data_IF_052201914532
#
_entry.id   IF_052201914532
#
_cell.length_a   1.000
_cell.length_b   1.000
_cell.length_c   1.000
_cell.angle_alpha   90.00
_cell.angle_beta   90.00
_cell.angle_gamma   90.00
#
_symmetry.space_group_name_H-M   'P 1'
#
loop_
_entity.id
_entity.type
_entity.pdbx_description
1 polymer ?
#
# COMPACT_ATOMS: atom_id res chain seq x y z
N UNK A 1 1.29 -2.87 3.15
CA UNK A 1 1.58 -2.29 2.29
C UNK A 1 1.25 -2.39 0.88
N UNK A 2 0.95 -3.22 0.75
CA UNK A 2 0.18 -3.27 -1.21
C UNK A 2 -1.00 -3.01 -1.33
N UNK A 3 -2.20 -2.24 -0.25
CA UNK A 3 -2.95 -1.72 -0.08
C UNK A 3 -2.58 0.05 -0.70
N UNK A 4 -1.09 0.24 -0.70
CA UNK A 4 -0.96 1.85 -1.11
C UNK A 4 -1.28 1.70 -2.54
N UNK A 5 -0.95 0.35 -3.32
CA UNK A 5 -1.15 0.46 -4.81
C UNK A 5 -3.08 -0.48 -5.16
N UNK A 6 -2.88 -1.04 -4.56
CA UNK A 6 -3.99 -1.91 -5.02
C UNK A 6 -5.43 -1.53 -3.75
N UNK A 7 -6.71 -1.07 -4.03
CA UNK A 7 -7.10 -0.68 -2.35
C UNK A 7 -8.09 -2.28 -2.22
N UNK A 8 -8.09 -2.22 -1.17
CA UNK A 8 -9.01 -3.38 -0.68
C UNK A 8 -8.27 -5.15 -0.74
N UNK A 9 -7.05 -4.85 -0.73
CA UNK A 9 -6.30 -5.91 -1.04
C UNK A 9 -6.58 -7.33 -0.03
N UNK A 10 -6.59 -6.88 1.17
CA UNK A 10 -7.28 -7.66 2.54
C UNK A 10 -8.43 -7.77 2.68
N UNK A 11 -9.27 -7.11 1.60
CA UNK A 11 -10.59 -7.13 2.10
C UNK A 11 -11.01 -5.58 2.43
N UNK A 12 -12.27 -5.53 2.75
CA UNK A 12 -12.79 -4.30 3.33
C UNK A 12 -11.86 -3.74 4.86
N UNK A 13 -12.34 -2.43 5.62
CA UNK A 13 -12.37 -2.56 6.81
C UNK A 13 -12.92 -3.96 7.31
N UNK A 14 -11.70 -3.70 9.41
CA UNK A 14 -12.25 -4.79 9.89
C UNK A 14 -13.92 -5.01 10.74
N UNK A 15 -14.33 -3.79 10.13
CA UNK A 15 -16.13 -3.31 10.55
C UNK A 15 -16.88 -3.82 9.80
N UNK A 16 -16.57 -4.22 8.18
CA UNK A 16 -17.26 -4.42 7.34
C UNK A 16 -17.33 -5.85 7.36
N UNK A 17 -19.33 -6.56 7.26
CA UNK A 17 -19.15 -7.96 6.61
C UNK A 17 -19.76 -8.17 5.21
N UNK A 18 -18.95 -9.70 5.01
CA UNK A 18 -19.30 -9.47 3.75
C UNK A 18 -20.63 -9.60 2.66
N UNK A 19 -21.58 -9.18 3.47
CA UNK A 19 -23.42 -8.85 2.83
C UNK A 19 -23.14 -7.54 2.84
N UNK A 20 -22.17 -6.81 2.91
CA UNK A 20 -22.27 -5.90 2.35
C UNK A 20 -21.65 -5.31 1.13
N UNK A 21 -20.93 -6.53 0.62
CA UNK A 21 -20.36 -7.11 -0.43
C UNK A 21 -21.50 -7.04 -1.83
N UNK A 22 -21.91 -6.06 -3.25
CA UNK A 22 -22.59 -7.15 -3.66
C UNK A 22 -21.83 -7.87 -4.60
N UNK A 23 -20.29 -7.99 -5.40
CA UNK A 23 -19.42 -8.53 -5.68
C UNK A 23 -19.57 -10.10 -4.82
N UNK A 24 -19.32 -10.42 -3.78
CA UNK A 24 -19.87 -11.32 -2.70
C UNK A 24 -21.03 -11.87 -2.72
N UNK A 25 -22.15 -11.10 -2.53
CA UNK A 25 -23.20 -11.62 -2.51
C UNK A 25 -23.81 -11.96 -3.39
N UNK A 26 -23.55 -11.48 -4.83
CA UNK A 26 -23.92 -11.71 -6.28
C UNK A 26 -23.56 -13.18 -7.00
N UNK A 27 -22.37 -13.67 -6.09
CA UNK A 27 -21.69 -15.03 -6.13
C UNK A 27 -21.94 -16.30 -4.79
N UNK A 28 -23.11 -15.88 -3.82
CA UNK A 28 -22.54 -16.28 -2.84
C UNK A 28 -24.59 -17.42 -2.71
N UNK A 29 -24.30 -18.32 -2.08
CA UNK A 29 -25.51 -19.18 -1.69
C UNK A 29 -26.44 -18.67 -1.07
N UNK A 30 -27.76 -18.41 -1.56
CA UNK A 30 -28.70 -18.03 -0.52
C UNK A 30 -29.15 -18.46 0.92
N UNK A 31 -28.65 -19.97 0.62
CA UNK A 31 -28.95 -20.55 1.94
C UNK A 31 -28.15 -20.25 2.89
N UNK A 32 -26.98 -19.77 2.73
CA UNK A 32 -26.67 -19.20 3.63
C UNK A 32 -25.90 -17.72 4.25
N UNK A 33 -26.85 -17.03 3.62
CA UNK A 33 -26.93 -15.18 3.86
C UNK A 33 -26.68 -14.95 5.68
N UNK A 34 -27.36 -15.78 6.12
CA UNK A 34 -27.18 -15.63 7.73
C UNK A 34 -25.53 -15.97 8.25
N UNK A 35 -25.05 -16.26 7.51
CA UNK A 35 -23.57 -16.81 7.72
C UNK A 35 -22.69 -15.78 7.41
N UNK A 36 -22.91 -14.69 6.13
CA UNK A 36 -22.57 -14.24 5.50
C UNK A 36 -22.14 -12.58 5.88
N UNK A 37 -23.44 -12.58 6.94
CA UNK A 37 -23.64 -11.60 7.72
C UNK A 37 -22.84 -11.41 8.76
N UNK A 38 -22.24 -12.38 9.28
CA UNK A 38 -21.23 -12.79 10.19
C UNK A 38 -19.79 -12.64 10.15
N UNK A 39 -19.40 -12.91 8.72
CA UNK A 39 -18.11 -12.98 8.30
C UNK A 39 -17.34 -11.93 8.50
N UNK A 40 -16.32 -10.97 8.18
CA UNK A 40 -15.82 -10.04 8.15
C UNK A 40 -15.16 -10.09 6.80
N UNK A 41 -15.30 -9.09 6.33
CA UNK A 41 -14.66 -8.83 4.84
C UNK A 41 -13.07 -8.53 5.18
N UNK A 42 -12.10 -8.23 5.95
CA UNK A 42 -10.92 -8.04 6.31
C UNK A 42 -10.43 -9.90 6.79
N UNK A 43 -9.34 -10.01 6.13
CA UNK A 43 -8.70 -11.17 5.98
C UNK A 43 -7.40 -11.19 6.64
N UNK A 44 -7.03 -10.14 6.89
CA UNK A 44 -5.29 -9.50 7.70
C UNK A 44 -5.80 -10.15 8.60
N UNK A 45 -3.98 -10.00 8.97
CA UNK A 45 -3.87 -9.83 10.57
C UNK A 45 -4.23 -8.88 11.78
N UNK A 46 -3.95 -7.46 11.02
CA UNK A 46 -4.66 -6.25 12.41
C UNK A 46 -6.06 -6.46 12.54
N UNK A 47 -6.30 -6.61 13.90
CA UNK A 47 -7.38 -6.23 14.44
C UNK A 47 -7.75 -4.35 14.33
N UNK A 48 -8.82 -4.03 14.26
CA UNK A 48 -9.64 -2.43 14.14
C UNK A 48 -9.14 -1.69 13.10
N UNK A 49 -8.62 -2.43 11.93
CA UNK A 49 -8.38 -1.47 11.03
C UNK A 49 -9.28 -0.50 10.27
N UNK A 50 -9.72 0.64 10.31
CA UNK A 50 -10.29 1.59 9.54
C UNK A 50 -10.47 1.41 8.17
N UNK A 51 -9.62 0.64 7.69
CA UNK A 51 -9.43 0.51 6.29
C UNK A 51 -8.44 0.49 5.54
N UNK A 52 -8.20 0.11 4.16
CA UNK A 52 -6.78 0.46 4.01
C UNK A 52 -6.00 1.91 3.59
N UNK A 53 -4.73 2.00 3.83
CA UNK A 53 -4.40 3.06 3.41
C UNK A 53 -3.91 2.54 1.98
N UNK A 54 -4.41 3.64 0.82
CA UNK A 54 -4.24 3.76 -0.49
C UNK A 54 -4.76 4.90 -1.08
N UNK A 55 -3.02 5.32 -2.24
CA UNK A 55 -2.63 6.37 -2.54
C UNK A 55 -3.02 6.86 -4.09
N UNK A 56 -3.59 5.86 -4.92
CA UNK A 56 -3.86 5.71 -6.10
C UNK A 56 -2.73 4.90 -6.97
N UNK A 57 -3.06 4.15 -7.55
CA UNK A 57 -2.41 3.27 -8.63
C UNK A 57 -1.30 4.38 -9.75
N UNK A 58 -1.93 5.45 -10.15
CA UNK A 58 -1.53 6.23 -11.21
C UNK A 58 -0.91 7.34 -10.55
N UNK A 59 -1.03 7.41 -9.28
CA UNK A 59 0.22 8.53 -8.03
C UNK A 59 1.49 7.55 -7.32
N UNK A 60 1.08 6.25 -7.60
CA UNK A 60 2.39 5.36 -7.18
C UNK A 60 3.10 5.16 -8.38
N UNK A 61 2.15 5.12 -9.64
CA UNK A 61 3.55 4.88 -10.72
C UNK A 61 4.37 6.46 -10.92
N UNK A 62 3.63 7.32 -10.97
CA UNK A 62 4.66 8.35 -10.86
C UNK A 62 5.46 8.81 -9.60
N UNK A 63 5.29 7.86 -8.42
CA UNK A 63 6.05 7.89 -7.72
C UNK A 63 7.44 7.25 -8.17
N UNK A 64 7.24 5.96 -8.43
CA UNK A 64 8.08 5.41 -8.86
C UNK A 64 8.91 5.87 -9.99
N UNK A 65 8.07 6.46 -11.05
CA UNK A 65 9.00 7.00 -11.95
C UNK A 65 9.34 8.02 -11.24
N UNK A 66 9.22 9.16 -10.61
CA UNK A 66 10.25 10.05 -9.96
C UNK A 66 11.35 9.70 -9.01
N UNK A 67 11.37 8.19 -9.11
CA UNK A 67 12.51 8.10 -8.11
C UNK A 67 13.79 7.36 -9.03
N UNK A 68 13.18 7.61 -10.54
CA UNK A 68 14.27 7.20 -11.53
C UNK A 68 14.75 9.12 -12.51
N UNK A 69 13.26 9.94 -12.39
CA UNK A 69 13.47 11.48 -13.28
C UNK A 69 13.78 12.32 -12.41
N UNK A 70 13.13 12.35 -11.50
CA UNK A 70 13.52 13.27 -10.23
C UNK A 70 14.93 13.62 -9.82
N UNK A 71 15.98 14.73 -9.29
CA UNK A 71 17.00 15.06 -9.56
C UNK A 71 16.86 15.84 -8.22
N UNK A 72 18.04 15.44 -7.44
CA UNK A 72 18.20 16.42 -6.27
C UNK A 72 18.04 15.81 -4.46
N UNK A 73 18.52 16.55 -3.55
CA UNK A 73 18.91 15.50 -2.42
C UNK A 73 17.43 15.44 -1.77
N UNK A 74 16.50 15.84 -2.31
CA UNK A 74 14.76 16.45 -1.49
C UNK A 74 14.07 14.77 -2.26
N UNK A 75 14.60 14.35 -3.37
CA UNK A 75 14.46 13.26 -3.82
C UNK A 75 14.45 12.35 -2.46
N UNK A 76 15.66 12.01 -2.21
CA UNK A 76 15.99 10.84 -1.13
C UNK A 76 15.57 11.23 -0.05
N UNK A 77 15.47 12.36 0.95
CA UNK A 77 14.85 12.42 1.92
C UNK A 77 13.48 11.95 1.97
N UNK A 78 12.78 12.37 0.44
CA UNK A 78 11.54 11.62 1.01
C UNK A 78 10.69 10.46 0.74
N UNK A 79 11.94 10.07 -0.86
CA UNK A 79 12.16 8.32 -0.43
C UNK A 79 12.55 7.46 0.91
N UNK A 80 13.40 8.45 1.38
CA UNK A 80 14.11 7.61 2.91
C UNK A 80 12.85 7.65 3.69
N UNK A 81 12.07 9.06 3.98
CA UNK A 81 11.13 8.79 4.48
C UNK A 81 9.54 8.22 4.32
N UNK A 82 9.76 7.63 3.53
CA UNK A 82 8.41 6.84 2.60
C UNK A 82 9.08 4.91 2.88
N UNK A 83 10.41 4.77 2.86
CA UNK A 83 10.68 3.81 3.48
C UNK A 83 10.48 3.48 5.02
N UNK A 84 11.15 4.63 5.53
CA UNK A 84 11.11 4.30 6.73
C UNK A 84 9.85 4.27 7.72
N UNK A 85 8.62 5.18 6.97
CA UNK A 85 7.18 5.07 7.42
C UNK A 85 6.69 3.80 7.38
N UNK A 86 6.70 2.92 5.85
CA UNK A 86 6.82 1.75 5.86
C UNK A 86 6.98 0.66 6.82
N UNK A 87 8.68 0.60 6.83
CA UNK A 87 8.96 -0.34 7.77
C UNK A 87 8.71 -0.58 9.31
N UNK A 88 8.78 0.94 9.74
CA UNK A 88 7.90 0.84 11.02
C UNK A 88 6.24 0.81 11.22
N UNK A 89 5.69 0.94 10.09
CA UNK A 89 4.28 0.60 9.95
C UNK A 89 4.32 -1.35 10.24
N UNK A 90 4.69 -2.17 9.80
CA UNK A 90 5.35 -3.35 9.76
C UNK A 90 4.90 -4.17 11.19
N UNK A 91 5.43 -2.95 11.90
CA UNK A 91 4.85 -3.64 13.54
C UNK A 91 5.99 -4.92 13.79
N UNK A 92 4.42 -5.58 14.33
CA UNK A 92 5.23 -7.10 14.38
C UNK A 92 5.52 -8.04 13.54
N UNK A 93 5.39 -7.41 12.31
CA UNK A 93 6.57 -8.30 11.29
C UNK A 93 8.04 -7.57 11.13
N UNK A 94 7.95 -6.84 11.88
CA UNK A 94 9.62 -6.29 11.68
C UNK A 94 9.96 -6.04 13.28
N UNK A 95 10.28 -7.14 13.89
CA UNK A 95 10.06 -6.99 15.55
C UNK A 95 11.05 -6.15 15.38
N UNK A 96 12.59 -6.85 15.36
CA UNK A 96 14.07 -5.65 15.62
C UNK A 96 13.72 -4.50 15.30
N UNK A 97 13.20 -3.85 14.20
CA UNK A 97 13.18 -2.20 14.37
C UNK A 97 11.94 -1.96 15.10
N UNK A 98 10.98 -2.33 15.25
CA UNK A 98 9.90 -2.31 16.70
C UNK A 98 10.43 -2.42 17.81
N UNK A 99 11.49 -3.66 18.47
CA UNK A 99 11.71 -3.63 19.84
C UNK A 99 12.73 -2.31 19.57
N UNK A 100 14.04 -2.08 18.68
CA UNK A 100 14.83 -0.76 18.72
C UNK A 100 13.82 0.59 19.29
N UNK A 101 12.89 0.79 18.49
CA UNK A 101 11.91 2.01 18.94
C UNK A 101 11.41 2.04 20.49
N UNK A 102 11.09 0.57 20.80
CA UNK A 102 9.89 0.37 21.64
C UNK A 102 11.38 0.94 23.23
N UNK A 103 12.61 0.53 22.86
CA UNK A 103 13.68 0.47 23.79
C UNK A 103 14.71 1.78 23.80
N UNK A 104 14.74 2.36 22.92
CA UNK A 104 15.11 3.88 22.57
C UNK A 104 14.72 4.58 22.50
N UNK A 105 13.22 4.83 21.93
CA UNK A 105 12.57 5.78 21.65
C UNK A 105 11.40 6.45 22.48
N UNK A 106 11.91 7.41 23.58
CA UNK A 106 10.74 7.56 24.40
C UNK A 106 9.52 8.12 23.92
N UNK A 107 8.31 7.57 24.54
CA UNK A 107 6.78 7.82 24.28
C UNK A 107 6.56 6.50 23.04
N UNK A 108 7.43 5.91 21.93
CA UNK A 108 6.83 4.82 20.95
C UNK A 108 6.24 3.77 21.53
N UNK A 109 6.11 3.57 22.92
CA UNK A 109 5.37 2.75 23.40
C UNK A 109 3.90 3.01 24.07
N UNK A 110 3.30 4.39 23.92
CA UNK A 110 2.40 5.03 23.87
C UNK A 110 1.32 4.79 22.43
N UNK A 111 2.14 4.62 21.34
CA UNK A 111 1.61 4.32 19.88
C UNK A 111 0.56 3.32 20.41
N UNK A 112 -0.70 3.15 20.24
CA UNK A 112 -1.64 1.94 19.85
C UNK A 112 -1.28 1.40 18.85
N UNK A 113 -2.04 2.21 17.58
CA UNK A 113 -1.86 1.82 16.32
C UNK A 113 -0.61 2.20 14.98
N UNK A 114 0.35 1.24 15.73
CA UNK A 114 1.89 1.63 14.91
C UNK A 114 1.34 2.02 13.20
N UNK A 115 0.60 1.21 12.13
CA UNK A 115 -0.37 1.84 11.35
C UNK A 115 -0.51 3.12 11.18
N UNK A 116 -0.78 3.73 12.19
CA UNK A 116 -0.56 5.28 11.40
C UNK A 116 -0.03 5.94 10.67
N UNK A 117 1.97 5.71 11.48
CA UNK A 117 2.63 6.27 11.06
C UNK A 117 2.59 5.92 8.96
N UNK A 118 1.89 5.49 8.84
CA UNK A 118 2.10 5.53 7.21
C UNK A 118 0.98 6.93 6.53
N UNK A 119 0.82 8.10 7.24
CA UNK A 119 0.65 9.00 6.89
C UNK A 119 1.52 9.75 6.10
N UNK A 120 3.01 9.36 6.93
CA UNK A 120 4.21 9.92 6.35
C UNK A 120 4.07 9.67 4.62
N UNK A 121 4.02 7.99 4.57
CA UNK A 121 4.13 7.46 3.08
C UNK A 121 2.80 8.35 2.18
N UNK A 122 1.88 8.65 3.14
CA UNK A 122 0.52 9.46 2.04
C UNK A 122 0.64 10.38 2.26
N UNK A 123 1.85 11.88 2.79
CA UNK A 123 2.48 12.87 2.01
C UNK A 123 3.34 12.89 1.16
N UNK A 124 4.47 11.80 1.47
CA UNK A 124 5.73 11.84 0.78
C UNK A 124 5.65 11.55 -0.44
N UNK A 125 4.45 10.03 -0.51
CA UNK A 125 4.27 9.51 -1.76
C UNK A 125 3.71 11.12 -2.95
N UNK A 126 2.62 10.99 -2.98
CA UNK A 126 1.63 12.49 -3.78
C UNK A 126 3.09 13.58 -3.93
N UNK A 127 3.67 13.98 -2.95
CA UNK A 127 4.60 14.54 -3.18
C UNK A 127 5.79 14.61 -4.22
N UNK A 128 6.50 13.44 -4.11
CA UNK A 128 7.93 13.03 -4.89
C UNK A 128 6.79 12.88 -6.44
N UNK A 129 5.41 12.11 -6.44
CA UNK A 129 4.74 12.18 -7.74
C UNK A 129 4.31 13.47 -8.76
N UNK A 130 4.34 14.97 -7.58
CA UNK A 130 4.14 15.86 -8.14
C UNK A 130 5.27 16.54 -8.77
N UNK A 131 6.28 16.03 -7.60
CA UNK A 131 7.84 16.89 -8.70
C UNK A 131 8.22 15.83 -9.94
N UNK A 132 7.64 14.52 -10.12
CA UNK A 132 7.97 13.54 -11.15
C UNK A 132 7.47 14.51 -12.20
N UNK A 133 5.59 14.65 -12.24
CA UNK A 133 4.75 15.45 -13.12
C UNK A 133 5.11 16.91 -13.65
N UNK A 134 6.09 17.49 -12.67
CA UNK A 134 6.71 19.09 -12.64
C UNK A 134 7.77 18.82 -13.88
N UNK A 135 8.58 17.68 -13.73
CA UNK A 135 9.72 17.62 -14.70
C UNK A 135 9.30 17.25 -15.97
N UNK A 136 8.62 16.73 -16.17
CA UNK A 136 7.57 15.98 -17.08
C UNK A 136 6.95 17.07 -18.12
N UNK A 137 6.25 17.74 -17.35
CA UNK A 137 5.73 18.69 -18.39
C UNK A 137 6.68 20.10 -18.22
N UNK A 138 8.05 19.87 -17.53
CA UNK A 138 8.75 20.99 -17.14
C UNK A 138 9.52 20.98 -19.13
N UNK A 139 9.72 19.49 -18.98
CA UNK A 139 10.94 19.28 -19.95
C UNK A 139 10.28 17.87 -20.90
N UNK A 140 9.59 18.21 -21.77
CA UNK A 140 9.00 16.58 -22.41
C UNK A 140 9.61 15.47 -23.22
N UNK A 141 10.46 16.26 -23.78
CA UNK A 141 11.55 15.68 -24.45
C UNK A 141 12.77 14.84 -23.57
N UNK A 142 12.49 15.22 -22.55
CA UNK A 142 13.15 14.74 -21.36
C UNK A 142 12.94 13.09 -21.69
N UNK A 143 11.51 12.19 -21.77
CA UNK A 143 11.17 10.74 -21.69
C UNK A 143 11.56 10.19 -22.72
N UNK A 144 12.17 11.17 -23.99
CA UNK A 144 12.09 10.21 -25.00
C UNK A 144 13.99 9.92 -24.92
N UNK A 145 14.96 10.22 -24.04
CA UNK A 145 15.85 9.66 -23.41
C UNK A 145 15.76 8.05 -23.53
N UNK A 146 16.87 7.48 -23.67
CA UNK A 146 16.63 6.13 -23.69
C UNK A 146 16.81 5.84 -22.48
N UNK A 147 17.75 6.04 -20.99
CA UNK A 147 17.28 5.70 -19.51
C UNK A 147 16.10 6.39 -18.79
N UNK A 148 15.52 7.37 -19.16
CA UNK A 148 14.56 8.05 -18.98
C UNK A 148 13.25 7.11 -19.56
N UNK A 149 13.32 6.52 -20.69
CA UNK A 149 12.50 5.43 -21.10
C UNK A 149 12.51 4.38 -20.36
N UNK A 150 13.34 3.74 -19.76
CA UNK A 150 13.62 2.24 -19.34
C UNK A 150 13.12 2.87 -18.22
N UNK A 151 12.96 3.92 -17.58
CA UNK A 151 12.58 4.41 -16.32
C UNK A 151 11.01 4.67 -15.86
N UNK A 152 10.53 4.62 -17.36
CA UNK A 152 9.34 4.47 -17.32
C UNK A 152 8.71 3.12 -17.33
N UNK A 153 9.23 2.42 -18.65
CA UNK A 153 9.21 1.21 -18.36
C UNK A 153 9.42 0.52 -16.77
N UNK A 154 10.05 0.55 -16.56
CA UNK A 154 10.46 0.16 -15.15
C UNK A 154 9.21 0.62 -14.16
N UNK A 155 9.04 1.66 -14.26
CA UNK A 155 7.79 1.92 -13.24
C UNK A 155 6.49 1.16 -13.66
N UNK A 156 6.06 1.34 -14.82
CA UNK A 156 4.89 0.56 -15.28
C UNK A 156 4.79 -1.04 -14.33
N UNK A 157 6.24 -1.47 -14.91
CA UNK A 157 6.22 -2.62 -14.88
C UNK A 157 6.10 -3.15 -13.23
N UNK A 158 6.60 -2.39 -12.54
CA UNK A 158 6.49 -2.67 -11.34
C UNK A 158 5.13 -1.88 -10.55
N UNK A 159 4.35 -1.40 -10.97
CA UNK A 159 2.78 -0.64 -10.03
C UNK A 159 2.01 -1.50 -10.89
N UNK A 160 1.69 -1.29 -12.48
CA UNK A 160 0.70 -2.15 -12.86
C UNK A 160 0.87 -3.71 -13.52
N UNK A 161 2.42 -3.80 -13.51
CA UNK A 161 2.40 -5.83 -13.00
C UNK A 161 2.13 -5.95 -12.08
N UNK A 162 2.28 -5.58 -10.96
CA UNK A 162 2.39 -6.12 -9.61
C UNK A 162 0.40 -5.82 -9.74
N UNK A 163 -0.16 -4.97 -9.79
CA UNK A 163 -1.12 -4.57 -9.91
C UNK A 163 -2.50 -5.87 -10.61
N UNK A 164 -1.74 -6.38 -11.67
CA UNK A 164 -2.10 -7.04 -12.88
C UNK A 164 -2.08 -8.98 -12.34
N UNK A 165 -0.83 -9.12 -11.67
CA UNK A 165 -0.55 -10.16 -10.81
C UNK A 165 -1.52 -10.37 -9.70
N UNK A 166 -1.82 -9.02 -8.76
CA UNK A 166 -3.15 -9.60 -7.77
C UNK A 166 -4.34 -9.58 -8.39
N UNK A 167 -4.84 -9.07 -9.65
CA UNK A 167 -6.11 -9.59 -9.84
C UNK A 167 -6.09 -10.45 -10.67
N UNK A 168 -5.18 -11.32 -11.26
CA UNK A 168 -4.75 -12.40 -12.33
C UNK A 168 -5.03 -13.80 -11.01
N UNK A 169 -3.85 -14.02 -10.46
CA UNK A 169 -3.58 -14.58 -9.43
C UNK A 169 -3.01 -14.48 -8.00
N UNK A 170 -4.44 -14.16 -7.27
CA UNK A 170 -4.53 -13.46 -5.90
C UNK A 170 -3.85 -14.24 -5.04
N UNK A 171 -3.72 -15.66 -5.14
CA UNK A 171 -3.24 -16.96 -4.45
C UNK A 171 -1.50 -16.78 -4.29
N UNK A 172 -0.72 -15.93 -5.38
CA UNK A 172 0.66 -16.05 -5.44
C UNK A 172 0.89 -14.80 -4.09
N UNK A 173 0.26 -14.28 -3.65
CA UNK A 173 0.62 -13.22 -2.35
C UNK A 173 -0.15 -13.99 -1.25
N UNK A 174 -0.98 -14.33 -1.12
CA UNK A 174 -1.69 -14.89 -0.20
C UNK A 174 -2.48 -16.19 -0.10
N UNK A 175 -1.34 -17.09 0.63
CA UNK A 175 -2.05 -18.52 1.21
C UNK A 175 -3.17 -18.77 1.51
N UNK A 176 -3.80 -18.25 2.45
CA UNK A 176 -5.23 -18.07 2.95
C UNK A 176 -5.93 -16.94 2.57
N UNK A 177 -7.42 -16.93 2.50
CA UNK A 177 -8.20 -15.87 2.89
C UNK A 177 -9.21 -15.87 3.77
N UNK A 178 -8.87 -17.02 4.71
CA UNK A 178 -9.60 -17.13 5.88
C UNK A 178 -9.15 -16.66 6.94
N UNK A 179 -9.19 -15.85 7.57
CA UNK A 179 -8.28 -15.30 9.19
C UNK A 179 -8.81 -16.47 10.21
N UNK A 180 -7.20 -16.82 10.44
CA UNK A 180 -6.92 -18.00 11.19
C UNK A 180 -7.31 -16.89 12.60
N UNK A 181 -8.70 -17.16 13.59
CA UNK A 181 -8.59 -16.57 14.46
C UNK A 181 -8.11 -17.55 15.68
N UNK A 182 -6.36 -17.42 15.83
CA UNK A 182 -5.91 -18.21 17.36
C UNK A 182 -6.53 -17.28 18.72
#
# INVERSE_FOLDING_TARGET
TLTLLVPNVKGGGSGSTMSQSEAAMAKANPMYNGIYSQLPQYFGEQPWTAGPVYVGAFVMFLFVLGCFIVKGPLKWALLGATIFSILLSWGKNFMGLTDFFIDYVPMYNKFRAVSSILVIAEFTIPLLAIFALKEILSKPDMLKQEKNCRGVIAALVLTAGVALILAVAPGTFFSSFITTQE
#
